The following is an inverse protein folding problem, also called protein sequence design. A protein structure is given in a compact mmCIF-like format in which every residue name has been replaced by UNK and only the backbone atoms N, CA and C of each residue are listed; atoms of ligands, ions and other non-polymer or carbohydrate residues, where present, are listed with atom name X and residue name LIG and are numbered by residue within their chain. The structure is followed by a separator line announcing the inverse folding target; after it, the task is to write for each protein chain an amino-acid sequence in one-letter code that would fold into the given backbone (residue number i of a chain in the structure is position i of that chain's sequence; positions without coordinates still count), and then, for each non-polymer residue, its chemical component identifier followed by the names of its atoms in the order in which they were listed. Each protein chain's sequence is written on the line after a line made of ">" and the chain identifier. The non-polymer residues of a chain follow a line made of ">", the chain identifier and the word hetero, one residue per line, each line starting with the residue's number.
data_IF_020967286139
#
_entry.id   IF_020967286139
#
_cell.length_a   1.000
_cell.length_b   1.000
_cell.length_c   1.000
_cell.angle_alpha   90.00
_cell.angle_beta   90.00
_cell.angle_gamma   90.00
#
_symmetry.space_group_name_H-M   'P 1'
#
loop_
_entity.id
_entity.type
_entity.pdbx_description
1 polymer ?
#
# COMPACT_ATOMS: atom_id res chain seq x y z
N UNK A 1 12.04 -5.05 -21.20
CA UNK A 1 10.42 -4.16 -20.76
C UNK A 1 10.30 -3.68 -19.33
N UNK A 2 9.83 -2.44 -18.78
CA UNK A 2 9.29 -2.51 -17.26
C UNK A 2 8.01 -2.64 -17.53
N UNK A 3 7.23 -3.37 -16.20
CA UNK A 3 5.93 -3.89 -16.22
C UNK A 3 5.30 -2.88 -15.43
N UNK A 4 3.90 -2.60 -15.36
CA UNK A 4 3.49 -1.81 -14.67
C UNK A 4 2.26 -2.30 -13.93
N UNK A 5 1.89 -2.11 -12.38
CA UNK A 5 0.86 -2.74 -12.14
C UNK A 5 -0.51 -2.28 -12.29
N UNK A 6 -1.72 -2.95 -12.18
CA UNK A 6 -2.75 -2.25 -12.35
C UNK A 6 -3.48 -1.25 -12.15
N UNK A 7 -2.50 -0.51 -11.50
CA UNK A 7 -2.99 0.98 -11.26
C UNK A 7 -2.01 2.17 -12.29
N UNK A 8 -0.74 1.53 -12.71
CA UNK A 8 0.23 2.03 -13.86
C UNK A 8 0.70 2.32 -13.43
N UNK A 9 1.41 2.59 -11.94
CA UNK A 9 2.43 2.43 -10.93
C UNK A 9 3.50 1.04 -11.96
N UNK A 10 4.91 2.01 -12.51
CA UNK A 10 5.99 1.24 -12.57
C UNK A 10 7.02 0.26 -11.88
N UNK A 11 6.71 -1.08 -12.11
CA UNK A 11 7.71 -1.70 -11.57
C UNK A 11 9.01 -1.78 -12.04
N UNK A 12 9.54 -2.09 -10.92
CA UNK A 12 11.37 -2.25 -11.25
C UNK A 12 11.27 -4.03 -11.65
N UNK A 13 10.63 -4.36 -12.72
CA UNK A 13 10.96 -6.21 -12.89
C UNK A 13 10.79 -6.49 -14.57
N UNK A 14 11.41 -7.10 -14.97
CA UNK A 14 11.32 -7.81 -16.50
C UNK A 14 10.58 -8.79 -16.74
N UNK A 15 9.73 -9.40 -15.42
CA UNK A 15 9.47 -10.99 -15.30
C UNK A 15 7.89 -10.10 -15.33
N UNK A 16 7.21 -10.47 -15.89
CA UNK A 16 5.60 -10.66 -16.23
C UNK A 16 5.05 -11.64 -14.88
N UNK A 17 5.93 -12.44 -15.00
CA UNK A 17 5.48 -13.21 -13.31
C UNK A 17 5.46 -12.71 -12.00
N UNK A 18 6.79 -11.76 -12.18
CA UNK A 18 6.85 -10.94 -10.45
C UNK A 18 5.21 -9.71 -11.08
N UNK A 19 5.43 -9.05 -11.71
CA UNK A 19 4.18 -8.20 -11.95
C UNK A 19 2.81 -8.75 -11.53
N UNK A 20 2.36 -10.08 -11.99
CA UNK A 20 1.36 -10.65 -12.05
C UNK A 20 1.17 -10.93 -10.22
N UNK A 21 2.27 -11.29 -9.76
CA UNK A 21 2.06 -11.94 -8.07
C UNK A 21 2.42 -10.21 -7.45
N UNK A 22 2.85 -9.86 -8.02
CA UNK A 22 2.88 -8.43 -7.38
C UNK A 22 1.43 -7.90 -7.03
N UNK A 23 0.64 -7.55 -8.01
CA UNK A 23 -1.04 -7.46 -8.17
C UNK A 23 -2.05 -8.37 -7.33
N UNK A 24 -1.44 -9.72 -7.41
CA UNK A 24 -2.24 -10.81 -6.21
C UNK A 24 -2.17 -10.33 -4.89
N UNK A 25 -0.99 -10.05 -4.43
CA UNK A 25 -0.42 -10.10 -3.12
C UNK A 25 -0.80 -8.89 -2.40
N UNK A 26 -1.13 -7.70 -3.46
CA UNK A 26 -1.68 -6.59 -3.08
C UNK A 26 -3.02 -6.35 -2.90
N UNK A 27 -3.63 -7.28 -3.86
CA UNK A 27 -5.05 -7.62 -3.57
C UNK A 27 -5.57 -8.36 -2.35
N UNK A 28 -4.60 -9.20 -2.02
CA UNK A 28 -4.72 -10.12 -0.72
C UNK A 28 -4.98 -9.39 0.51
N UNK A 29 -3.62 -8.41 0.29
CA UNK A 29 -3.64 -7.42 1.69
C UNK A 29 -4.57 -6.56 1.72
N UNK A 30 -5.03 -5.92 0.65
CA UNK A 30 -5.87 -4.61 1.03
C UNK A 30 -7.52 -5.62 1.24
N UNK A 31 -7.77 -6.54 0.94
CA UNK A 31 -9.06 -7.53 1.24
C UNK A 31 -8.68 -8.45 2.53
N UNK A 32 -7.69 -8.08 3.15
CA UNK A 32 -6.89 -8.86 4.70
C UNK A 32 -7.35 -10.63 4.71
N UNK A 33 -7.13 -11.00 3.18
CA UNK A 33 -7.61 -12.56 2.88
C UNK A 33 -5.86 -13.13 2.82
N UNK A 34 -6.39 -14.72 3.07
CA UNK A 34 -5.64 -15.70 2.62
C UNK A 34 -4.05 -15.35 3.11
N UNK A 35 -3.15 -15.95 2.44
CA UNK A 35 -1.63 -14.82 2.69
C UNK A 35 -0.83 -14.60 1.65
N UNK A 36 -0.73 -13.76 1.65
CA UNK A 36 -0.52 -12.60 0.65
C UNK A 36 1.17 -12.90 0.64
N UNK A 37 1.60 -13.48 1.78
CA UNK A 37 3.74 -13.42 1.82
C UNK A 37 3.84 -14.78 1.23
N UNK A 38 3.07 -15.66 0.96
CA UNK A 38 3.11 -17.23 0.14
C UNK A 38 3.05 -16.97 -1.05
N UNK A 39 2.26 -15.60 -1.61
CA UNK A 39 1.92 -15.44 -3.22
C UNK A 39 3.48 -14.55 -3.46
N UNK A 40 3.72 -14.23 -2.76
CA UNK A 40 5.05 -12.84 -2.92
C UNK A 40 6.17 -13.68 -2.79
N UNK A 41 6.36 -15.01 -2.01
CA UNK A 41 7.75 -15.42 -1.66
C UNK A 41 8.24 -15.85 -2.72
N UNK A 42 7.55 -17.17 -3.94
CA UNK A 42 7.95 -17.47 -4.83
C UNK A 42 8.04 -16.62 -5.79
N UNK A 43 7.96 -15.27 -6.08
CA UNK A 43 8.18 -14.52 -6.71
C UNK A 43 9.63 -13.59 -6.62
N UNK A 44 9.68 -13.38 -5.81
CA UNK A 44 11.18 -12.88 -4.84
C UNK A 44 12.13 -14.01 -5.22
N UNK A 45 12.07 -15.16 -4.56
CA UNK A 45 12.95 -16.09 -5.21
C UNK A 45 13.63 -16.53 -6.79
N UNK A 46 12.09 -16.43 -7.62
CA UNK A 46 12.94 -16.28 -9.15
C UNK A 46 13.24 -14.61 -9.47
N UNK A 47 13.15 -13.61 -9.03
CA UNK A 47 13.17 -12.40 -9.27
C UNK A 47 13.90 -11.82 -8.24
N UNK A 48 14.97 -11.82 -7.58
CA UNK A 48 15.79 -11.11 -6.26
C UNK A 48 16.08 -9.39 -6.32
N UNK A 49 16.21 -9.23 -7.33
CA UNK A 49 16.24 -7.75 -7.64
C UNK A 49 14.93 -7.16 -7.55
N UNK A 50 13.57 -7.88 -7.65
CA UNK A 50 12.76 -7.31 -7.83
C UNK A 50 12.20 -5.69 -6.51
N UNK A 51 12.41 -4.72 -6.57
CA UNK A 51 12.35 -3.63 -6.09
C UNK A 51 11.02 -3.43 -5.45
N UNK A 52 9.96 -3.10 -6.39
CA UNK A 52 8.68 -3.47 -5.87
C UNK A 52 8.04 -4.53 -4.55
N UNK A 53 9.10 -5.62 -5.16
CA UNK A 53 8.40 -6.97 -4.83
C UNK A 53 8.87 -6.70 -3.17
N UNK A 54 10.17 -6.47 -3.08
CA UNK A 54 10.53 -6.13 -1.80
C UNK A 54 9.91 -5.01 -0.68
N UNK A 55 9.42 -3.60 -1.22
CA UNK A 55 8.90 -2.83 -0.93
C UNK A 55 7.52 -3.57 -0.48
N UNK A 56 6.78 -4.44 -1.23
CA UNK A 56 5.11 -4.74 -0.48
C UNK A 56 5.96 -5.56 0.11
N UNK A 57 6.74 -6.63 0.21
CA UNK A 57 7.11 -8.01 1.44
C UNK A 57 7.54 -6.64 2.48
N UNK A 58 8.51 -6.00 2.89
CA UNK A 58 8.86 -4.77 3.57
C UNK A 58 7.63 -4.04 4.49
N UNK A 59 6.93 -3.28 3.69
CA UNK A 59 5.12 -2.99 3.88
C UNK A 59 4.15 -3.91 4.65
N UNK A 60 4.09 -5.16 3.74
CA UNK A 60 3.32 -6.24 4.84
C UNK A 60 3.86 -6.43 6.42
N UNK A 61 5.62 -6.67 6.72
CA UNK A 61 5.42 -6.97 7.84
C UNK A 61 5.39 -5.41 8.72
N UNK A 62 5.43 -4.35 8.23
CA UNK A 62 5.46 -2.66 9.04
C UNK A 62 3.66 -2.66 9.42
N UNK A 63 2.80 -3.64 7.89
CA UNK A 63 1.23 -3.55 8.45
C UNK A 63 1.20 -4.66 9.82
N UNK A 64 1.72 -5.01 10.37
CA UNK A 64 1.81 -6.03 11.41
C UNK A 64 1.16 -5.52 12.68
N UNK A 65 1.87 -3.76 12.84
CA UNK A 65 2.04 -3.02 14.07
C UNK A 65 2.96 -4.02 14.79
N UNK A 66 3.82 -5.02 14.72
CA UNK A 66 4.66 -5.37 16.01
C UNK A 66 6.02 -5.19 15.27
N UNK A 67 6.61 -4.66 16.34
CA UNK A 67 7.88 -4.14 16.63
C UNK A 67 9.15 -5.45 16.16
N UNK A 68 8.49 -6.85 16.04
CA UNK A 68 9.50 -7.99 16.08
C UNK A 68 9.55 -8.02 14.09
N UNK A 69 8.91 -7.50 13.91
CA UNK A 69 8.60 -7.76 12.12
C UNK A 69 9.18 -6.39 11.61
N UNK A 70 9.95 -5.41 12.28
CA UNK A 70 10.85 -4.37 12.38
C UNK A 70 12.09 -4.64 10.88
N UNK A 71 12.60 -5.72 11.99
CA UNK A 71 14.11 -6.23 11.51
C UNK A 71 13.71 -7.14 10.24
N UNK A 72 13.14 -7.95 9.79
CA UNK A 72 12.44 -8.37 8.64
C UNK A 72 12.07 -7.51 7.52
N UNK A 73 11.63 -6.35 8.19
CA UNK A 73 11.27 -5.37 7.11
C UNK A 73 12.32 -4.85 6.41
N UNK A 74 12.93 -4.62 7.77
CA UNK A 74 14.00 -3.86 7.32
C UNK A 74 15.35 -4.44 6.67
N UNK A 75 15.31 -6.04 6.44
CA UNK A 75 16.04 -6.68 5.47
C UNK A 75 15.60 -6.96 4.51
N UNK A 76 13.88 -6.66 4.10
CA UNK A 76 13.29 -6.67 2.89
C UNK A 76 13.70 -5.45 2.25
N UNK A 77 13.95 -3.85 2.76
CA UNK A 77 13.94 -3.43 2.15
C UNK A 77 15.36 -2.61 1.52
N UNK A 78 16.35 -3.70 2.67
CA UNK A 78 18.03 -3.89 2.24
C UNK A 78 17.65 -4.57 0.97
N UNK A 79 17.14 -5.45 0.44
CA UNK A 79 17.57 -6.11 -0.80
C UNK A 79 16.69 -5.52 -1.18
N UNK A 80 16.19 -4.57 -1.49
CA UNK A 80 15.39 -3.37 -2.36
C UNK A 80 16.25 -2.50 -2.86
N UNK A 81 17.47 -2.19 -1.50
CA UNK A 81 18.61 -1.33 -1.88
C UNK A 81 19.88 -1.70 -2.44
N UNK A 82 19.43 -3.21 -2.49
CA UNK A 82 20.81 -3.94 -2.92
C UNK A 82 20.87 -4.43 -4.92
N UNK A 83 19.46 -4.16 -4.92
CA UNK A 83 18.93 -4.38 -6.32
C UNK A 83 19.84 -3.81 -7.62
N UNK A 84 20.41 -4.52 -8.37
CA UNK A 84 21.57 -3.33 -9.47
C UNK A 84 20.26 -2.70 -10.45
N UNK A 85 19.26 -3.25 -10.58
CA UNK A 85 18.29 -2.09 -11.19
C UNK A 85 18.45 -0.73 -10.52
N UNK A 86 17.57 0.53 -11.69
CA UNK A 86 17.84 1.95 -11.47
C UNK A 86 15.93 1.86 -10.39
N UNK A 87 16.40 2.25 -9.23
CA UNK A 87 14.68 2.22 -8.48
C UNK A 87 13.97 3.42 -8.74
N UNK A 88 12.60 3.29 -9.57
CA UNK A 88 11.78 4.65 -9.85
C UNK A 88 11.67 5.46 -8.86
N UNK A 89 10.89 6.68 -9.07
CA UNK A 89 10.64 8.00 -8.70
C UNK A 89 9.90 7.50 -7.13
N UNK A 90 8.72 6.50 -7.38
CA UNK A 90 7.84 6.01 -6.63
C UNK A 90 8.90 4.78 -5.88
N UNK A 91 9.28 4.34 -6.20
CA UNK A 91 10.20 3.14 -5.54
C UNK A 91 11.13 4.02 -4.24
N UNK A 92 11.78 4.97 -5.11
CA UNK A 92 12.61 5.80 -4.14
C UNK A 92 12.00 6.04 -2.89
N UNK A 93 10.79 6.94 -2.98
CA UNK A 93 10.09 7.73 -2.31
C UNK A 93 9.50 7.08 -0.84
N UNK A 94 8.89 5.65 -2.02
CA UNK A 94 8.10 4.47 -0.85
C UNK A 94 9.21 3.74 0.46
N UNK A 95 10.70 3.42 -0.60
CA UNK A 95 11.04 2.44 0.49
C UNK A 95 11.88 4.09 1.79
N UNK A 96 12.01 5.09 0.87
CA UNK A 96 12.49 5.71 2.27
C UNK A 96 11.57 6.08 3.26
N UNK A 97 10.27 6.17 3.14
CA UNK A 97 9.15 6.20 3.78
C UNK A 97 9.63 4.72 5.10
N UNK A 98 9.03 3.77 4.24
CA UNK A 98 9.10 2.28 4.93
C UNK A 98 10.33 1.89 5.70
N UNK A 99 11.45 2.69 5.40
CA UNK A 99 12.78 2.66 5.90
C UNK A 99 12.77 3.52 7.67
N UNK A 100 12.45 4.37 7.14
CA UNK A 100 12.23 5.21 8.92
C UNK A 100 11.21 4.50 9.62
N UNK A 101 9.73 3.75 9.27
CA UNK A 101 9.22 3.26 9.76
C UNK A 101 10.19 1.40 10.86
N UNK A 102 10.68 1.17 9.34
CA UNK A 102 11.13 -0.38 9.88
C UNK A 102 12.80 0.07 11.20
N UNK A 103 12.99 1.60 11.01
CA UNK A 103 13.38 1.93 12.24
C UNK A 103 13.11 2.45 13.18
N UNK A 104 11.92 2.03 13.51
CA UNK A 104 11.34 2.41 14.63
C UNK A 104 10.31 3.55 14.69
N UNK A 105 10.36 4.38 13.95
CA UNK A 105 9.62 5.44 13.99
C UNK A 105 8.43 5.93 12.46
N UNK A 106 7.10 4.48 12.99
CA UNK A 106 6.08 4.88 12.38
C UNK A 106 5.77 6.27 12.08
N UNK A 107 5.73 7.40 13.07
CA UNK A 107 5.16 8.46 13.35
C UNK A 107 5.46 9.35 11.85
N UNK A 108 6.97 9.31 11.82
CA UNK A 108 7.96 9.75 10.62
C UNK A 108 7.61 8.74 9.37
N UNK A 109 7.65 7.77 9.31
CA UNK A 109 7.56 7.01 8.15
C UNK A 109 5.92 7.22 7.43
N UNK A 110 4.57 7.76 8.57
CA UNK A 110 3.58 7.34 7.61
C UNK A 110 3.39 9.36 7.43
N UNK A 111 4.43 9.95 7.60
CA UNK A 111 4.37 11.37 6.93
C UNK A 111 4.66 11.03 5.64
N UNK A 112 6.09 10.25 5.71
CA UNK A 112 6.88 10.39 4.31
C UNK A 112 5.72 9.74 2.99
N UNK A 113 5.33 8.58 3.55
CA UNK A 113 3.62 8.02 3.31
C UNK A 113 3.21 9.21 2.79
N UNK A 114 2.30 10.32 3.24
CA UNK A 114 1.98 11.36 3.30
C UNK A 114 2.14 12.43 2.25
N UNK A 115 3.91 12.47 1.81
CA UNK A 115 4.34 13.49 0.65
C UNK A 115 4.20 12.65 -0.62
N UNK A 116 4.63 11.24 -0.13
CA UNK A 116 4.61 10.03 -1.56
C UNK A 116 3.62 10.01 -1.81
N UNK A 117 2.23 9.85 -1.18
CA UNK A 117 1.21 10.08 -2.09
C UNK A 117 0.66 11.38 -2.84
N UNK A 118 1.25 12.26 -2.42
CA UNK A 118 1.18 13.88 -3.57
C UNK A 118 1.25 13.33 -4.90
N UNK A 119 2.47 12.45 -5.05
CA UNK A 119 3.33 12.22 -6.44
C UNK A 119 2.79 11.27 -6.53
N UNK A 120 2.49 10.36 -5.93
CA UNK A 120 2.31 9.04 -6.62
C UNK A 120 0.43 9.04 -6.05
N UNK A 121 -0.46 9.44 -6.25
CA UNK A 121 -1.72 9.30 -5.38
C UNK A 121 -2.84 7.99 -5.68
N UNK A 122 -2.16 7.39 -6.58
CA UNK A 122 -2.77 6.08 -6.94
C UNK A 122 -2.19 4.84 -6.49
N UNK A 123 -0.93 5.34 -5.48
CA UNK A 123 -0.06 3.80 -4.94
C UNK A 123 -0.86 3.53 -3.80
N UNK A 124 -1.63 2.15 -4.53
CA UNK A 124 -2.45 1.49 -3.48
C UNK A 124 -1.91 1.22 -1.66
N UNK A 125 -0.76 0.54 -2.00
CA UNK A 125 0.28 -0.28 -1.01
C UNK A 125 0.28 0.63 -0.27
N UNK A 126 1.04 2.25 -0.44
CA UNK A 126 1.08 3.36 0.20
C UNK A 126 -0.11 4.02 1.04
N UNK A 127 -1.07 3.96 0.49
CA UNK A 127 -2.56 4.21 0.77
C UNK A 127 -2.55 3.59 2.23
N UNK A 128 -2.88 2.14 1.72
CA UNK A 128 -3.26 0.86 2.98
C UNK A 128 -2.32 1.23 3.63
N UNK A 129 -0.99 1.12 3.96
CA UNK A 129 -0.17 1.68 4.92
C UNK A 129 -0.29 2.66 5.73
N UNK A 130 -0.31 3.75 5.05
CA UNK A 130 -0.73 5.05 5.68
C UNK A 130 -2.12 5.24 6.19
N UNK A 131 -3.38 4.77 5.86
CA UNK A 131 -4.36 4.81 6.39
C UNK A 131 -4.72 3.77 7.89
N UNK A 132 -3.87 2.67 7.38
CA UNK A 132 -4.21 1.37 9.09
C UNK A 132 -2.51 2.52 10.00
N UNK A 133 -1.74 2.87 9.49
CA UNK A 133 -1.24 4.04 10.43
C UNK A 133 -1.44 4.97 11.00
N UNK A 134 -2.23 5.58 10.32
CA UNK A 134 -3.16 6.97 10.92
C UNK A 134 -4.68 6.31 11.74
N UNK A 135 -4.82 5.00 12.00
CA UNK A 135 -6.03 4.49 12.88
C UNK A 135 -5.06 4.36 14.14
N UNK A 136 -4.34 3.74 13.62
CA UNK A 136 -2.54 2.57 14.95
C UNK A 136 -2.29 4.36 16.18
N UNK A 137 -2.00 5.56 15.24
CA UNK A 137 -1.61 6.17 15.84
C UNK A 137 -2.46 7.48 16.21
N UNK A 138 -3.87 6.83 15.86
CA UNK A 138 -5.11 7.74 16.09
C UNK A 138 -5.28 9.41 15.36
N UNK A 139 -4.88 9.25 14.60
CA UNK A 139 -4.84 10.26 13.34
C UNK A 139 -6.34 10.39 12.69
N UNK A 140 -7.43 10.46 13.14
CA UNK A 140 -8.91 10.45 12.92
C UNK A 140 -9.12 10.94 11.79
N UNK A 141 -8.81 12.86 11.75
CA UNK A 141 -8.84 13.19 10.96
C UNK A 141 -8.34 12.73 9.59
N UNK A 142 -6.71 12.20 9.77
CA UNK A 142 -6.06 11.68 8.08
C UNK A 142 -6.65 10.70 7.89
N UNK A 143 -7.22 9.58 7.93
CA UNK A 143 -8.54 8.24 8.00
C UNK A 143 -9.40 9.19 6.58
N UNK A 144 -10.09 10.21 6.24
CA UNK A 144 -10.70 11.24 6.13
C UNK A 144 -9.82 11.76 4.74
N UNK A 145 -9.11 12.77 5.42
CA UNK A 145 -8.46 13.97 4.69
C UNK A 145 -7.59 13.30 3.57
N UNK A 146 -6.70 12.26 4.29
CA UNK A 146 -5.78 11.51 3.15
C UNK A 146 -6.47 11.03 1.65
N UNK A 147 -7.50 10.27 1.81
CA UNK A 147 -8.11 9.47 1.25
C UNK A 147 -9.18 10.49 0.17
N UNK A 148 -9.50 11.36 0.84
CA UNK A 148 -9.93 12.30 0.07
C UNK A 148 -9.23 13.53 -0.79
N UNK A 149 -8.16 13.51 -0.57
CA UNK A 149 -7.47 14.33 -1.21
C UNK A 149 -6.76 13.50 -2.38
N UNK A 150 -6.56 12.25 -2.53
CA UNK A 150 -6.63 11.21 -3.40
C UNK A 150 -7.57 10.58 -4.67
N UNK A 151 -8.63 10.58 -3.99
CA UNK A 151 -9.83 10.45 -4.76
C UNK A 151 -9.78 10.68 -6.00
N UNK A 152 -9.64 12.18 -6.20
CA UNK A 152 -9.94 12.70 -8.12
C UNK A 152 -8.90 12.09 -8.45
N UNK A 153 -7.85 11.39 -8.63
CA UNK A 153 -6.76 11.14 -9.07
C UNK A 153 -7.35 9.58 -9.56
N UNK A 154 -8.48 8.56 -9.15
CA UNK A 154 -9.25 7.97 -9.26
C UNK A 154 -10.07 8.02 -9.98
N UNK A 155 -10.45 6.69 -10.93
CA UNK A 155 -12.06 6.57 -11.15
C UNK A 155 -12.79 4.94 -10.77
N UNK A 156 -13.99 4.71 -11.14
CA UNK A 156 -14.30 3.73 -11.43
C UNK A 156 -13.55 2.10 -11.53
N UNK A 157 -12.92 2.58 -12.87
CA UNK A 157 -12.39 1.32 -13.62
C UNK A 157 -11.31 0.98 -13.24
N UNK A 158 -10.63 2.04 -11.64
CA UNK A 158 -9.10 1.45 -11.61
C UNK A 158 -9.47 0.19 -10.78
N UNK A 159 -8.58 -0.55 -10.61
CA UNK A 159 -8.20 -1.63 -10.18
C UNK A 159 -8.07 -1.65 -8.27
N UNK A 160 -8.60 -1.33 -7.68
CA UNK A 160 -8.62 -1.48 -6.42
C UNK A 160 -9.24 0.06 -5.64
N UNK A 161 -9.94 0.66 -6.61
CA UNK A 161 -11.00 1.89 -6.41
C UNK A 161 -11.89 1.59 -5.49
N UNK A 162 -12.80 0.41 -5.30
CA UNK A 162 -13.60 -0.47 -4.25
C UNK A 162 -12.80 -0.06 -2.87
N UNK A 163 -11.80 -0.45 -2.60
CA UNK A 163 -10.63 -0.05 -1.21
C UNK A 163 -10.66 0.86 -0.80
N UNK A 164 -10.25 2.27 -1.67
CA UNK A 164 -10.26 3.55 -2.00
C UNK A 164 -11.57 4.21 -1.25
N UNK A 165 -12.86 3.96 -1.76
CA UNK A 165 -13.59 4.50 -1.18
C UNK A 165 -13.98 3.58 0.00
N UNK A 166 -13.81 2.55 -0.05
CA UNK A 166 -13.73 1.84 1.70
C UNK A 166 -13.07 2.49 3.02
N UNK A 167 -12.05 2.23 2.88
CA UNK A 167 -11.18 3.95 3.46
C UNK A 167 -11.82 4.72 3.47
N UNK A 168 -12.37 5.56 2.42
CA UNK A 168 -12.64 7.11 2.74
C UNK A 168 -14.24 6.89 3.90
N UNK A 169 -14.85 5.80 3.38
CA UNK A 169 -16.24 5.83 4.36
C UNK A 169 -15.70 5.52 5.78
N UNK A 170 -14.98 4.95 5.97
CA UNK A 170 -14.38 4.52 6.98
C UNK A 170 -13.91 5.46 7.97
N UNK A 171 -13.06 6.54 7.32
CA UNK A 171 -12.64 7.29 7.90
C UNK A 171 -13.78 9.32 7.86
N UNK A 172 -15.12 8.72 7.15
CA UNK A 172 -15.98 9.56 7.54
C UNK A 172 -16.46 9.52 8.65
N UNK A 173 -16.94 7.63 8.81
CA UNK A 173 -17.09 7.12 10.02
C UNK A 173 -16.90 7.52 11.30
N UNK A 174 -15.37 7.38 11.46
CA UNK A 174 -14.63 8.20 12.24
C UNK A 174 -14.68 9.47 12.52
N UNK A 175 -15.10 10.29 11.31
CA UNK A 175 -15.45 11.84 11.71
C UNK A 175 -16.84 11.99 11.42
N UNK A 176 -17.81 11.15 12.55
CA UNK A 176 -18.93 11.23 12.65
C UNK A 176 -19.84 11.82 11.72
N UNK A 177 -19.55 11.43 10.07
CA UNK A 177 -19.82 12.11 8.66
C UNK A 177 -20.98 10.54 8.27
N UNK A 178 -21.52 10.22 9.71
CA UNK A 178 -23.00 8.75 9.25
C UNK A 178 -23.19 8.26 7.87
N UNK A 179 -23.99 9.50 7.19
CA UNK A 179 -24.45 9.41 5.92
C UNK A 179 -23.85 9.45 4.77
N UNK A 180 -22.74 10.22 5.00
CA UNK A 180 -21.79 10.02 3.69
C UNK A 180 -21.15 8.91 3.80
N UNK A 181 -21.17 8.29 4.81
CA UNK A 181 -19.95 6.82 5.40
C UNK A 181 -20.64 5.87 4.92
N UNK A 182 -21.97 5.99 4.94
CA UNK A 182 -22.65 4.83 4.69
C UNK A 182 -23.06 4.50 2.83
N UNK A 183 -23.26 5.90 2.41
CA UNK A 183 -23.84 6.28 0.94
C UNK A 183 -22.28 5.73 0.36
N UNK A 184 -21.23 6.09 0.81
CA UNK A 184 -19.92 5.52 0.11
C UNK A 184 -19.27 4.08 0.08
N UNK A 185 -19.55 3.77 1.69
CA UNK A 185 -19.57 2.40 1.91
C UNK A 185 -20.77 1.00 1.18
N UNK A 186 -21.60 1.38 0.99
CA UNK A 186 -22.43 1.14 0.15
C UNK A 186 -22.15 0.54 -1.56
N UNK A 187 -21.86 1.66 -1.78
CA UNK A 187 -20.66 1.53 -2.93
C UNK A 187 -19.67 0.82 -3.40
N UNK A 188 -18.79 1.06 -2.44
CA UNK A 188 -17.59 0.48 -1.87
C UNK A 188 -17.38 -1.37 -1.79
N UNK A 189 -18.63 -1.77 -0.69
CA UNK A 189 -19.28 -3.14 -1.10
C UNK A 189 -19.54 -3.40 -2.65
N UNK A 190 -20.64 -2.81 -3.38
CA UNK A 190 -21.02 -2.68 -4.46
C UNK A 190 -19.87 -3.02 -5.72
N UNK A 191 -18.80 -2.29 -5.47
CA UNK A 191 -17.36 -2.68 -6.52
C UNK A 191 -16.65 -3.83 -6.15
N UNK A 192 -16.23 -4.05 -4.67
CA UNK A 192 -15.03 -4.67 -3.96
C UNK A 192 -15.70 -5.35 -2.87
N UNK A 193 -16.80 -6.57 -2.92
CA UNK A 193 -17.36 -7.15 -2.48
C UNK A 193 -16.29 -7.88 -1.06
N UNK A 194 -15.51 -7.56 -0.90
CA UNK A 194 -14.17 -8.40 -0.28
C UNK A 194 -13.41 -6.93 0.82
N UNK A 195 -14.04 -5.79 0.38
CA UNK A 195 -13.83 -5.03 1.42
C UNK A 195 -13.91 -5.28 2.75
N UNK A 196 -12.73 -4.47 3.24
CA UNK A 196 -12.40 -4.45 4.84
C UNK A 196 -13.36 -3.15 5.84
N UNK A 197 -12.92 -2.16 4.94
CA UNK A 197 -13.27 -0.75 5.20
C UNK A 197 -14.57 -0.61 5.44
#
# INVERSE_FOLDING_TARGET
>A
MTFKDLRGETLSTVHEASALAYNQTLDLLNSYRADPVAVLTPALEKDPDFISGHLLMGGMMLATYDPQMNAPALASLESASASPLAPTGREQSLHAALRVWAQGDMNEGNQRLDRHLIDHPRDLLALQLAHTADLALGRTTMLRDRIARVLPAWSESDAGYGYVLGMQAFGLEECFAYEQAEALGRRAVALQPHDTW
#
